data_IF_841815378162
#
_entry.id   IF_841815378162
#
_cell.length_a   1.000
_cell.length_b   1.000
_cell.length_c   1.000
_cell.angle_alpha   90.00
_cell.angle_beta   90.00
_cell.angle_gamma   90.00
#
_symmetry.space_group_name_H-M   'P 1'
#
loop_
_entity.id
_entity.type
_entity.pdbx_description
1 polymer ?
#
# COMPACT_ATOMS: atom_id res chain seq x y z
N UNK A 1 -23.12 6.77 -13.56
CA UNK A 1 -21.99 6.97 -13.30
C UNK A 1 -21.53 5.76 -13.10
N UNK A 2 -19.95 5.61 -14.14
CA UNK A 2 -19.38 4.12 -14.61
C UNK A 2 -18.88 4.01 -13.24
N UNK A 3 -17.93 2.62 -13.40
CA UNK A 3 -17.61 1.84 -12.22
C UNK A 3 -16.65 1.06 -12.01
N UNK A 4 -15.25 1.52 -11.94
CA UNK A 4 -14.14 0.48 -12.25
C UNK A 4 -14.32 -0.68 -11.27
N UNK A 5 -13.98 -1.93 -11.66
CA UNK A 5 -14.36 -2.96 -10.56
C UNK A 5 -13.12 -3.53 -10.82
N UNK A 6 -11.76 -4.16 -9.91
CA UNK A 6 -10.76 -4.52 -9.96
C UNK A 6 -10.83 -6.02 -8.46
N UNK A 7 -10.76 -7.05 -9.57
CA UNK A 7 -10.30 -8.23 -8.34
C UNK A 7 -8.89 -9.19 -9.18
N UNK A 8 -7.72 -8.66 -8.04
CA UNK A 8 -6.50 -9.27 -8.18
C UNK A 8 -5.79 -8.94 -9.47
N UNK A 9 -6.12 -9.21 -10.57
CA UNK A 9 -5.53 -8.96 -12.53
C UNK A 9 -6.83 -8.97 -13.36
N UNK A 10 -7.90 -9.02 -12.52
CA UNK A 10 -8.92 -9.58 -13.63
C UNK A 10 -9.53 -7.78 -12.92
N UNK A 11 -10.06 -7.13 -14.49
CA UNK A 11 -10.54 -5.41 -14.31
C UNK A 11 -11.78 -5.56 -15.20
N UNK A 12 -12.88 -4.30 -14.76
CA UNK A 12 -13.02 -4.42 -15.75
C UNK A 12 -13.52 -2.56 -15.51
N UNK A 13 -14.56 -1.82 -16.25
CA UNK A 13 -15.02 -0.33 -16.43
C UNK A 13 -16.51 -1.08 -16.99
N UNK A 14 -17.37 -0.87 -16.19
CA UNK A 14 -18.99 -0.78 -16.36
C UNK A 14 -19.31 0.43 -16.33
N UNK A 15 -20.80 0.53 -16.49
CA UNK A 15 -21.52 1.48 -16.63
C UNK A 15 -23.23 1.34 -15.52
N UNK A 16 -22.97 0.55 -14.94
CA UNK A 16 -24.28 0.48 -14.49
C UNK A 16 -24.39 -0.37 -13.27
N UNK A 17 -24.97 -0.74 -12.46
CA UNK A 17 -24.66 -1.67 -11.21
C UNK A 17 -25.18 -2.94 -11.51
N UNK A 18 -26.03 -3.18 -12.92
CA UNK A 18 -26.14 -4.56 -13.03
C UNK A 18 -25.11 -5.12 -13.99
N UNK A 19 -24.54 -4.39 -14.79
CA UNK A 19 -23.35 -4.91 -15.75
C UNK A 19 -22.11 -4.96 -14.66
N UNK A 20 -21.96 -4.85 -13.46
CA UNK A 20 -21.02 -4.46 -12.01
C UNK A 20 -21.41 -6.31 -11.71
N UNK A 21 -22.75 -6.64 -11.82
CA UNK A 21 -22.80 -7.63 -10.99
C UNK A 21 -22.72 -8.23 -11.95
N UNK A 22 -23.37 -8.89 -13.35
CA UNK A 22 -22.47 -9.96 -14.22
C UNK A 22 -21.36 -9.60 -14.41
N UNK A 23 -20.48 -9.04 -14.24
CA UNK A 23 -18.89 -8.69 -14.15
C UNK A 23 -18.19 -9.85 -13.11
N UNK A 24 -19.00 -9.71 -11.81
CA UNK A 24 -18.50 -10.10 -10.81
C UNK A 24 -18.63 -11.62 -10.27
N UNK A 25 -20.22 -11.72 -10.96
CA UNK A 25 -20.90 -12.91 -11.03
C UNK A 25 -19.93 -14.00 -11.95
N UNK A 26 -19.37 -13.68 -13.43
CA UNK A 26 -18.24 -14.25 -13.99
C UNK A 26 -17.07 -14.68 -13.48
N UNK A 27 -16.69 -14.19 -12.33
CA UNK A 27 -15.57 -14.74 -11.12
C UNK A 27 -15.95 -15.65 -10.90
N UNK A 28 -15.54 -16.74 -10.93
CA UNK A 28 -16.05 -18.32 -10.02
C UNK A 28 -15.29 -18.32 -8.36
N UNK A 29 -13.92 -17.34 -8.12
CA UNK A 29 -14.00 -17.08 -6.35
C UNK A 29 -14.64 -15.81 -6.10
N UNK A 30 -16.05 -15.33 -6.55
CA UNK A 30 -16.63 -14.22 -5.41
C UNK A 30 -17.88 -15.09 -5.45
N UNK A 31 -18.04 -15.73 -4.09
CA UNK A 31 -19.72 -16.02 -4.02
C UNK A 31 -20.58 -14.25 -4.12
N UNK A 32 -21.07 -14.07 -4.65
CA UNK A 32 -22.17 -13.17 -4.89
C UNK A 32 -23.41 -14.08 -4.30
N UNK A 33 -24.03 -12.92 -2.73
CA UNK A 33 -24.91 -13.15 -2.25
C UNK A 33 -25.83 -12.24 -2.54
N UNK A 34 -26.59 -12.08 -2.14
CA UNK A 34 -28.28 -11.13 -2.06
C UNK A 34 -27.15 -10.06 -1.61
N UNK A 35 -26.74 -10.36 0.09
CA UNK A 35 -26.31 -8.94 0.57
C UNK A 35 -25.28 -8.26 -0.16
N UNK A 36 -24.38 -8.99 -0.66
CA UNK A 36 -23.51 -8.26 -1.58
C UNK A 36 -23.98 -7.24 -3.06
N UNK A 37 -25.05 -7.80 -3.21
CA UNK A 37 -25.69 -7.22 -4.39
C UNK A 37 -25.99 -5.75 -3.61
N UNK A 38 -26.94 -6.08 -3.06
CA UNK A 38 -27.69 -5.23 -2.76
C UNK A 38 -26.50 -4.02 -1.57
N UNK A 39 -25.44 -4.68 -1.28
CA UNK A 39 -24.46 -3.29 -0.96
C UNK A 39 -23.77 -2.76 -2.07
N UNK A 40 -23.81 -3.67 -3.09
CA UNK A 40 -23.57 -2.55 -4.45
C UNK A 40 -24.17 -1.95 -5.00
N UNK A 41 -25.29 -2.09 -5.05
CA UNK A 41 -26.68 -1.07 -5.24
C UNK A 41 -26.55 0.27 -4.68
N UNK A 42 -26.66 -0.33 -3.36
CA UNK A 42 -26.80 0.97 -2.35
C UNK A 42 -25.26 1.89 -2.01
N UNK A 43 -24.04 1.24 -2.21
CA UNK A 43 -23.12 2.25 -3.09
C UNK A 43 -23.16 2.87 -3.97
N UNK A 44 -23.71 2.43 -5.22
CA UNK A 44 -23.79 2.82 -6.17
C UNK A 44 -24.85 3.75 -6.65
N UNK A 45 -25.85 3.70 -5.56
CA UNK A 45 -27.01 4.82 -5.38
C UNK A 45 -26.75 5.93 -4.39
N UNK A 46 -25.38 5.60 -4.07
CA UNK A 46 -25.29 6.81 -2.32
C UNK A 46 -24.28 7.99 -3.25
N UNK A 47 -24.12 9.00 -2.36
CA UNK A 47 -23.33 10.22 -3.20
C UNK A 47 -21.87 9.53 -2.58
N UNK A 48 -21.27 8.22 -2.01
CA UNK A 48 -20.13 8.46 -1.83
C UNK A 48 -18.92 7.99 -3.00
N UNK A 49 -18.18 8.85 -2.83
CA UNK A 49 -16.51 8.83 -3.98
C UNK A 49 -15.81 8.19 -3.87
N UNK A 50 -15.49 7.98 -2.41
CA UNK A 50 -14.47 7.60 -2.27
C UNK A 50 -14.17 5.60 -2.80
N UNK A 51 -13.35 4.93 -3.07
CA UNK A 51 -13.04 3.53 -3.51
C UNK A 51 -13.92 2.37 -2.80
N UNK A 52 -14.48 1.68 -2.58
CA UNK A 52 -14.96 0.72 -1.53
C UNK A 52 -14.57 -0.56 -1.77
N UNK A 53 -14.19 -1.08 -0.93
CA UNK A 53 -13.31 -2.30 -0.53
C UNK A 53 -14.47 -3.56 -0.28
N UNK A 54 -14.71 -4.53 -1.04
CA UNK A 54 -15.85 -5.24 -0.89
C UNK A 54 -15.35 -6.72 -0.83
N UNK A 55 -15.28 -7.26 0.59
CA UNK A 55 -14.74 -8.35 1.04
C UNK A 55 -15.22 -9.48 0.65
N UNK A 56 -14.62 -10.64 0.22
CA UNK A 56 -15.28 -11.70 -0.17
C UNK A 56 -15.13 -13.10 0.68
N UNK A 57 -13.57 -12.97 1.12
CA UNK A 57 -12.76 -14.17 2.08
C UNK A 57 -11.82 -12.89 2.88
N UNK A 58 -11.78 -13.88 4.23
CA UNK A 58 -10.44 -13.49 4.83
C UNK A 58 -9.29 -12.98 3.77
N UNK A 59 -8.53 -11.76 4.07
CA UNK A 59 -7.39 -11.24 2.48
C UNK A 59 -8.22 -10.95 1.49
N UNK A 60 -9.48 -11.45 0.88
CA UNK A 60 -9.97 -11.34 -0.16
C UNK A 60 -10.75 -10.27 -0.52
N UNK A 61 -10.50 -9.33 -1.66
CA UNK A 61 -11.93 -8.34 -1.79
C UNK A 61 -11.95 -7.79 -3.13
N UNK A 62 -12.54 -7.27 -3.79
CA UNK A 62 -12.36 -6.72 -4.76
C UNK A 62 -12.72 -5.05 -4.55
N UNK A 63 -12.10 -4.12 -5.48
CA UNK A 63 -12.25 -2.70 -4.87
C UNK A 63 -13.47 -2.47 -6.37
N UNK A 64 -14.28 -0.91 -5.86
CA UNK A 64 -14.97 -0.53 -6.73
C UNK A 64 -14.48 0.80 -6.72
N UNK A 65 -14.64 1.42 -8.01
CA UNK A 65 -14.41 3.08 -7.98
C UNK A 65 -15.62 3.69 -9.00
N UNK A 66 -16.29 4.78 -8.48
CA UNK A 66 -17.31 5.49 -9.13
C UNK A 66 -16.14 6.35 -9.94
N UNK A 67 -16.26 6.49 -11.31
CA UNK A 67 -15.97 7.29 -12.51
C UNK A 67 -16.49 8.36 -13.44
N UNK A 68 -15.95 8.96 -14.06
CA UNK A 68 -16.45 9.63 -14.88
C UNK A 68 -15.75 9.10 -16.41
N UNK A 69 -14.91 8.44 -16.46
CA UNK A 69 -13.92 7.41 -17.74
C UNK A 69 -15.24 6.64 -18.56
N UNK A 70 -14.67 6.99 -19.72
CA UNK A 70 -15.75 7.18 -20.65
C UNK A 70 -15.17 5.07 -20.72
N UNK A 71 -13.63 4.97 -20.87
CA UNK A 71 -12.64 3.88 -21.54
C UNK A 71 -11.91 3.27 -20.41
N UNK A 72 -11.62 2.43 -20.51
CA UNK A 72 -10.42 2.01 -19.58
C UNK A 72 -8.86 2.96 -19.63
N UNK A 73 -9.00 2.77 -20.55
CA UNK A 73 -7.36 4.01 -20.84
C UNK A 73 -8.16 4.91 -20.30
N UNK A 74 -8.68 6.05 -20.48
CA UNK A 74 -9.09 6.88 -19.71
C UNK A 74 -8.88 6.99 -18.41
N UNK A 75 -9.37 6.39 -17.86
CA UNK A 75 -9.60 5.50 -16.52
C UNK A 75 -8.11 5.63 -16.18
N UNK A 76 -7.08 4.72 -16.42
CA UNK A 76 -6.03 4.60 -16.38
C UNK A 76 -5.06 5.76 -16.12
N UNK A 77 -4.91 6.63 -17.45
CA UNK A 77 -4.75 8.23 -17.64
C UNK A 77 -4.71 9.18 -16.26
N UNK A 78 -6.79 9.23 -16.70
CA UNK A 78 -6.33 10.05 -15.31
C UNK A 78 -5.95 10.03 -14.08
N UNK A 79 -5.84 8.38 -13.47
CA UNK A 79 -4.77 8.15 -12.63
C UNK A 79 -3.63 8.60 -12.45
N UNK A 80 -3.13 8.95 -13.49
CA UNK A 80 -2.17 9.45 -14.13
C UNK A 80 -1.72 10.58 -14.01
N UNK A 81 -3.10 11.39 -14.00
CA UNK A 81 -3.02 13.06 -14.12
C UNK A 81 -3.50 13.48 -12.45
N UNK A 82 -2.92 12.97 -11.08
CA UNK A 82 -3.18 14.07 -9.73
C UNK A 82 -1.94 14.95 -10.56
N UNK A 83 -2.15 16.05 -10.27
CA UNK A 83 -1.71 17.27 -10.10
C UNK A 83 0.17 16.84 -9.66
N UNK A 84 0.38 16.48 -10.77
CA UNK A 84 2.32 16.62 -10.20
C UNK A 84 3.07 17.42 -9.64
N UNK A 85 2.70 17.72 -8.60
CA UNK A 85 2.92 18.11 -7.04
C UNK A 85 4.62 17.62 -7.48
N UNK A 86 5.67 18.12 -7.21
CA UNK A 86 7.07 18.09 -7.59
C UNK A 86 7.72 16.58 -6.75
N UNK A 87 6.94 15.73 -6.08
CA UNK A 87 7.40 14.20 -5.35
C UNK A 87 7.34 13.09 -6.27
N UNK A 88 6.93 13.31 -7.66
CA UNK A 88 7.48 12.24 -8.43
C UNK A 88 8.72 12.01 -9.06
N UNK A 89 9.31 13.40 -9.54
CA UNK A 89 10.61 13.63 -9.35
C UNK A 89 11.23 13.02 -8.38
N UNK A 90 11.08 13.49 -7.01
CA UNK A 90 11.84 13.38 -5.76
C UNK A 90 11.76 11.63 -5.92
N UNK A 91 10.60 11.12 -5.61
CA UNK A 91 10.46 9.76 -5.53
C UNK A 91 11.56 8.89 -6.58
N UNK A 92 11.62 9.19 -7.78
CA UNK A 92 12.41 8.25 -8.77
C UNK A 92 13.84 8.54 -8.23
N UNK A 93 14.18 9.50 -8.19
CA UNK A 93 16.11 10.03 -7.63
C UNK A 93 15.73 8.96 -6.27
N UNK A 94 14.77 9.57 -5.01
CA UNK A 94 15.17 8.98 -4.09
C UNK A 94 15.35 7.22 -4.37
N UNK A 95 14.65 6.54 -5.24
CA UNK A 95 14.30 4.69 -5.22
C UNK A 95 15.92 4.80 -6.37
N UNK A 96 16.02 5.56 -6.92
CA UNK A 96 17.40 5.75 -7.74
C UNK A 96 18.95 5.42 -6.66
N UNK A 97 18.64 6.39 -6.05
CA UNK A 97 19.82 6.26 -4.86
C UNK A 97 20.07 5.29 -4.20
N UNK A 98 18.39 4.97 -3.49
CA UNK A 98 18.26 3.53 -2.34
C UNK A 98 19.37 2.54 -3.10
N UNK A 99 19.03 2.11 -4.20
CA UNK A 99 19.57 1.20 -5.21
C UNK A 99 20.89 1.46 -5.49
N UNK A 100 22.00 2.54 -5.35
CA UNK A 100 23.18 3.00 -6.02
C UNK A 100 24.23 1.98 -4.86
N UNK A 101 24.52 1.24 -5.66
CA UNK A 101 25.82 0.37 -4.72
C UNK A 101 26.91 1.24 -4.38
N UNK A 102 27.11 1.96 -2.97
CA UNK A 102 28.01 2.39 -2.67
C UNK A 102 28.80 2.01 -1.11
N UNK A 103 29.68 1.07 -1.12
CA UNK A 103 29.98 0.60 0.01
C UNK A 103 30.14 1.48 1.20
N UNK A 104 29.83 1.22 2.24
CA UNK A 104 30.82 1.87 3.58
C UNK A 104 29.54 2.39 4.73
N UNK A 105 29.73 3.09 5.50
CA UNK A 105 29.19 3.63 6.47
C UNK A 105 27.85 4.38 6.02
N UNK A 106 26.77 4.03 6.70
CA UNK A 106 25.37 4.30 6.87
C UNK A 106 24.41 4.98 7.78
N UNK A 107 23.92 5.52 8.15
CA UNK A 107 22.66 6.36 9.20
C UNK A 107 21.24 5.77 8.25
N UNK A 108 20.63 5.35 9.54
CA UNK A 108 19.05 5.04 8.30
C UNK A 108 18.77 5.58 9.82
N UNK A 109 17.05 5.96 8.89
CA UNK A 109 16.42 6.10 9.85
C UNK A 109 14.72 5.51 9.51
N UNK A 110 14.39 5.20 10.28
CA UNK A 110 12.84 4.77 10.39
C UNK A 110 11.79 4.53 11.59
N UNK A 111 10.66 4.99 10.85
CA UNK A 111 9.91 5.05 11.67
C UNK A 111 8.53 4.18 11.33
N UNK A 112 8.41 3.48 12.40
CA UNK A 112 7.08 1.99 12.21
C UNK A 112 6.27 2.33 13.35
N UNK A 113 5.03 1.18 13.18
CA UNK A 113 4.35 1.04 13.95
C UNK A 113 4.90 -0.41 14.66
N UNK A 114 5.72 -0.01 15.78
CA UNK A 114 5.83 -1.43 16.98
C UNK A 114 4.78 -1.76 17.75
N UNK A 115 4.47 -3.15 18.09
CA UNK A 115 3.28 -3.77 18.75
C UNK A 115 4.21 -3.68 19.81
N UNK A 116 3.57 -3.24 20.73
CA UNK A 116 3.69 -3.58 22.38
C UNK A 116 2.24 -4.21 23.25
N UNK A 117 3.03 -5.45 24.19
CA UNK A 117 1.35 -5.73 25.27
C UNK A 117 2.03 -4.64 26.36
N UNK A 118 0.50 -4.88 26.54
CA UNK A 118 -0.14 -4.09 27.89
C UNK A 118 -0.16 -4.96 28.75
N UNK A 119 1.07 -5.01 30.07
CA UNK A 119 1.07 -5.63 31.08
C UNK A 119 -0.06 -5.74 31.59
N UNK A 120 -1.10 -5.24 32.19
CA UNK A 120 -2.10 -4.85 32.79
C UNK A 120 -3.37 -5.59 32.47
N UNK A 121 -3.10 -5.54 30.77
CA UNK A 121 -4.37 -5.62 30.26
C UNK A 121 -4.03 -7.19 29.13
N UNK A 122 -3.07 -7.86 28.72
CA UNK A 122 -2.46 -8.46 28.21
C UNK A 122 -3.34 -8.40 26.38
N UNK A 123 -3.48 -6.94 26.52
CA UNK A 123 -3.88 -6.55 25.36
C UNK A 123 -2.42 -6.23 24.22
N UNK A 124 -2.48 -6.00 23.05
CA UNK A 124 -1.83 -5.56 22.05
C UNK A 124 -1.82 -4.17 21.42
N UNK A 125 -0.94 -3.12 21.52
CA UNK A 125 -1.58 -1.65 21.06
C UNK A 125 -0.09 -1.84 19.90
N UNK A 126 -0.40 -1.06 18.68
CA UNK A 126 0.53 -0.05 18.27
C UNK A 126 0.71 0.95 18.26
N UNK A 127 2.39 1.56 18.36
CA UNK A 127 2.93 3.09 18.79
C UNK A 127 4.05 3.22 17.74
N UNK A 128 3.78 4.21 17.20
CA UNK A 128 4.55 5.10 16.31
C UNK A 128 5.85 4.86 17.04
N UNK A 129 7.25 4.56 16.45
CA UNK A 129 8.33 4.25 17.07
C UNK A 129 9.47 4.51 15.89
N UNK A 130 10.33 5.55 16.41
CA UNK A 130 10.93 6.28 15.69
C UNK A 130 12.71 5.48 15.85
N UNK A 131 12.86 4.89 15.08
CA UNK A 131 14.69 4.02 15.09
C UNK A 131 15.69 4.92 14.47
N UNK A 132 16.95 4.83 14.40
CA UNK A 132 17.83 5.32 14.02
C UNK A 132 19.23 4.62 14.03
N UNK A 133 19.69 3.96 13.21
CA UNK A 133 21.21 2.95 13.49
C UNK A 133 22.14 3.59 12.27
N UNK A 134 23.74 3.26 12.81
CA UNK A 134 24.56 3.08 11.70
C UNK A 134 24.97 1.98 11.65
N UNK A 135 25.03 1.32 10.52
CA UNK A 135 25.51 -0.02 9.70
C UNK A 135 26.07 0.38 8.68
N UNK A 136 27.19 -0.66 8.59
CA UNK A 136 27.50 -1.13 7.47
C UNK A 136 26.87 -1.49 6.35
N UNK A 137 26.61 -1.05 5.18
CA UNK A 137 25.94 -1.34 4.01
C UNK A 137 25.95 -1.41 2.75
N UNK A 138 25.97 -1.95 1.71
CA UNK A 138 26.30 -1.58 0.50
C UNK A 138 25.73 -0.35 -0.30
N UNK A 139 24.69 -0.11 0.22
CA UNK A 139 23.67 0.72 -0.38
C UNK A 139 22.85 1.20 0.34
N UNK A 140 21.58 2.04 0.20
CA UNK A 140 20.74 2.70 1.04
C UNK A 140 19.24 1.31 1.13
N UNK A 141 19.01 0.68 0.30
CA UNK A 141 18.82 -0.12 0.49
C UNK A 141 19.29 -1.27 1.56
N UNK A 142 20.31 -2.18 1.03
CA UNK A 142 20.73 -2.91 1.87
C UNK A 142 21.11 -2.21 3.76
N UNK A 143 21.53 -0.69 3.69
CA UNK A 143 21.19 -0.05 5.15
C UNK A 143 19.46 -0.59 5.95
N UNK A 144 18.40 -0.50 4.52
CA UNK A 144 17.16 -0.70 5.50
C UNK A 144 16.91 -2.07 6.15
N UNK A 145 17.30 -2.75 4.49
CA UNK A 145 17.31 -4.35 5.33
C UNK A 145 17.59 -4.86 6.04
N UNK A 146 19.06 -4.09 6.83
CA UNK A 146 20.11 -4.57 8.29
C UNK A 146 19.47 -3.94 9.17
N UNK A 147 18.42 -3.05 9.08
CA UNK A 147 17.81 -2.16 10.06
C UNK A 147 16.39 -3.21 10.32
N UNK A 148 15.86 -3.43 9.49
CA UNK A 148 14.90 -4.45 9.42
C UNK A 148 15.12 -5.69 10.01
N UNK A 149 16.01 -6.26 9.63
CA UNK A 149 16.28 -7.14 10.10
C UNK A 149 16.23 -7.56 11.46
N UNK A 150 17.25 -6.65 11.69
CA UNK A 150 17.73 -6.24 13.16
C UNK A 150 16.46 -6.49 13.75
N UNK A 151 15.22 -5.45 13.62
CA UNK A 151 14.59 -4.76 14.79
C UNK A 151 13.27 -6.15 14.43
N UNK A 152 13.43 -7.11 13.51
CA UNK A 152 12.48 -7.54 13.28
C UNK A 152 12.68 -9.16 14.36
N UNK A 153 13.91 -9.43 15.35
CA UNK A 153 14.17 -10.20 16.14
C UNK A 153 14.01 -9.34 17.06
N UNK A 154 13.63 -8.32 17.44
CA UNK A 154 13.54 -7.67 18.64
C UNK A 154 12.45 -6.83 18.97
N UNK A 155 11.32 -6.61 18.35
CA UNK A 155 9.96 -6.33 18.59
C UNK A 155 8.97 -7.44 17.81
N UNK A 156 7.60 -7.34 18.52
CA UNK A 156 6.91 -8.37 18.08
C UNK A 156 6.56 -8.80 16.80
N UNK A 157 6.42 -9.45 16.11
CA UNK A 157 6.17 -10.08 14.66
C UNK A 157 5.06 -9.06 14.25
N UNK A 158 4.17 -9.02 15.21
CA UNK A 158 2.68 -8.10 14.20
C UNK A 158 3.51 -6.80 13.89
N UNK A 159 4.82 -6.10 14.65
CA UNK A 159 5.29 -4.88 14.30
C UNK A 159 5.10 -4.67 12.57
N UNK A 160 4.62 -3.33 11.94
CA UNK A 160 4.51 -3.08 10.46
C UNK A 160 5.36 -1.95 10.17
N UNK A 161 6.34 -2.45 9.10
CA UNK A 161 7.70 -1.66 8.85
C UNK A 161 7.22 -0.86 7.43
N UNK A 162 7.70 0.21 7.70
CA UNK A 162 6.87 0.98 6.03
C UNK A 162 8.01 0.43 4.89
N UNK A 163 7.53 1.08 3.88
CA UNK A 163 8.75 0.37 2.53
C UNK A 163 9.61 1.20 2.42
N UNK A 164 10.96 0.56 2.22
CA UNK A 164 11.84 1.62 2.27
C UNK A 164 11.70 2.84 1.02
N UNK A 165 11.35 2.28 0.14
CA UNK A 165 10.48 3.34 -1.09
C UNK A 165 9.84 4.50 -0.49
N UNK A 166 9.14 4.20 0.75
CA UNK A 166 8.14 5.21 1.46
C UNK A 166 9.66 6.50 2.53
N UNK A 167 8.20 7.51 2.68
CA UNK A 167 8.47 8.70 3.51
C UNK A 167 9.25 8.43 4.51
N UNK A 168 8.68 7.44 5.32
CA UNK A 168 9.03 7.03 6.63
C UNK A 168 10.10 6.11 7.14
N UNK A 169 11.22 6.04 5.80
CA UNK A 169 12.57 5.56 5.96
C UNK A 169 13.35 6.41 5.10
N UNK A 170 14.57 7.26 5.63
CA UNK A 170 15.52 7.83 5.10
C UNK A 170 16.70 7.38 5.46
N UNK A 171 18.02 8.00 4.77
CA UNK A 171 19.20 7.12 4.40
C UNK A 171 20.28 8.29 4.35
N UNK A 172 21.12 8.24 5.16
CA UNK A 172 22.69 8.89 4.97
C UNK A 172 24.03 8.30 4.56
N UNK A 173 24.64 8.74 3.56
CA UNK A 173 26.01 8.03 3.37
C UNK A 173 27.19 8.59 4.25
N UNK A 174 27.85 7.87 5.15
CA UNK A 174 28.63 8.58 6.04
C UNK A 174 30.00 8.38 5.36
N UNK A 175 30.74 7.69 4.83
CA UNK A 175 31.75 6.97 4.64
C UNK A 175 32.40 5.76 4.49
N UNK A 176 33.49 5.91 3.27
CA UNK A 176 33.83 4.21 3.36
C UNK A 176 34.68 3.88 4.94
N UNK A 177 33.67 2.32 4.69
CA UNK A 177 34.74 1.82 5.97
C UNK A 177 36.37 1.71 5.71
N UNK A 178 37.02 1.83 6.23
CA UNK A 178 38.75 0.91 6.09
C UNK A 178 38.68 0.12 7.07
#
# INVERSE_FOLDING_TARGET
>A
MNLYIRFFDTEALVHNADEALDFLASIPEIPLDKNMEDEIRSYVDSDVTFPKRCKVRPHVYFIIIKTEAQTMQDFKEKKALRPNDGNRRETNETILQLKNEREGWYEGSLDFKRVVLIPTTGKHEYRDTHFVARCKAVSGLDCYNRIVDYLQTRVDHRSQFPSAKGKSFSFKYLGMWK
#
